data_IF_948885926693
#
_entry.id   IF_948885926693
#
_cell.length_a   1.000
_cell.length_b   1.000
_cell.length_c   1.000
_cell.angle_alpha   90.00
_cell.angle_beta   90.00
_cell.angle_gamma   90.00
#
_symmetry.space_group_name_H-M   'P 1'
#
loop_
_entity.id
_entity.type
_entity.pdbx_description
1 polymer ?
#
# COMPACT_ATOMS: atom_id res chain seq x y z
N UNK A 1 10.46 4.07 -8.42
CA UNK A 1 9.81 3.45 -9.44
C UNK A 1 8.32 3.07 -8.60
N UNK A 2 8.23 2.77 -7.32
CA UNK A 2 6.84 2.53 -6.64
C UNK A 2 6.33 3.49 -6.56
N UNK A 3 7.42 3.99 -5.18
CA UNK A 3 7.14 5.64 -4.85
C UNK A 3 6.50 6.51 -5.93
N UNK A 4 6.93 6.72 -7.27
CA UNK A 4 7.19 7.75 -8.07
C UNK A 4 5.71 7.39 -9.40
N UNK A 5 5.65 5.99 -8.95
CA UNK A 5 4.19 5.97 -9.87
C UNK A 5 2.81 5.87 -9.03
N UNK A 6 3.14 5.37 -7.54
CA UNK A 6 1.76 5.25 -6.90
C UNK A 6 1.55 6.88 -6.58
N UNK A 7 2.14 7.73 -6.66
CA UNK A 7 2.36 9.51 -6.08
C UNK A 7 1.12 9.70 -7.26
N UNK A 8 1.72 9.78 -8.51
CA UNK A 8 1.21 9.76 -10.02
C UNK A 8 -0.44 9.14 -10.43
N UNK A 9 -0.73 8.12 -9.50
CA UNK A 9 -1.61 7.11 -9.72
C UNK A 9 -2.89 8.11 -9.72
N UNK A 10 -3.47 7.98 -11.05
CA UNK A 10 -4.96 8.76 -10.63
C UNK A 10 -5.88 8.06 -9.84
N UNK A 11 -6.17 7.02 -9.50
CA UNK A 11 -7.22 6.30 -8.56
C UNK A 11 -6.77 6.89 -7.40
N UNK A 12 -5.65 6.66 -7.01
CA UNK A 12 -4.89 7.35 -5.74
C UNK A 12 -5.12 8.77 -5.30
N UNK A 13 -5.09 9.47 -6.25
CA UNK A 13 -5.24 11.12 -6.02
C UNK A 13 -6.95 11.37 -5.78
N UNK A 14 -7.70 10.14 -6.48
CA UNK A 14 -8.97 10.54 -6.20
C UNK A 14 -10.04 9.92 -4.93
N UNK A 15 -9.08 8.82 -4.82
CA UNK A 15 -9.58 8.19 -3.29
C UNK A 15 -9.27 8.94 -2.02
N UNK A 16 -7.77 9.99 -2.34
CA UNK A 16 -7.38 10.57 -1.35
C UNK A 16 -8.19 11.81 -0.85
N UNK A 17 -8.46 12.77 -2.03
CA UNK A 17 -9.29 13.51 -2.50
C UNK A 17 -10.78 13.67 -1.58
N UNK A 18 -11.62 12.38 -1.63
CA UNK A 18 -12.80 11.61 -1.33
C UNK A 18 -12.72 11.72 0.28
N UNK A 19 -11.54 11.11 0.71
CA UNK A 19 -11.14 10.56 1.91
C UNK A 19 -10.87 11.92 3.06
N UNK A 20 -10.77 12.93 2.11
CA UNK A 20 -10.25 14.15 2.87
C UNK A 20 -11.42 15.10 2.92
N UNK A 21 -12.75 15.14 1.78
CA UNK A 21 -13.88 15.14 1.84
C UNK A 21 -14.65 14.98 2.98
N UNK A 22 -14.60 13.51 2.86
CA UNK A 22 -15.75 12.85 4.26
C UNK A 22 -14.99 13.01 5.22
N UNK A 23 -14.03 13.46 5.33
CA UNK A 23 -13.11 13.72 6.67
C UNK A 23 -13.50 14.83 7.67
N UNK A 24 -13.46 16.13 6.47
CA UNK A 24 -14.01 17.16 6.77
C UNK A 24 -14.93 17.64 7.06
N UNK A 25 -16.42 16.59 6.54
CA UNK A 25 -17.92 16.54 6.55
C UNK A 25 -17.94 15.88 8.01
N UNK A 26 -17.73 15.08 8.26
CA UNK A 26 -17.54 14.44 9.82
C UNK A 26 -16.41 15.03 10.72
N UNK A 27 -16.38 16.07 10.85
CA UNK A 27 -15.54 17.06 11.49
C UNK A 27 -14.39 16.24 12.13
N UNK A 28 -13.42 15.55 11.69
CA UNK A 28 -12.40 14.85 12.16
C UNK A 28 -11.14 15.65 11.53
N UNK A 29 -11.11 16.44 10.37
CA UNK A 29 -10.50 17.12 9.99
C UNK A 29 -11.01 18.83 10.18
N UNK A 30 -10.22 19.72 10.08
CA UNK A 30 -10.99 21.55 9.78
C UNK A 30 -10.62 21.31 8.10
N UNK A 31 -11.42 22.07 7.37
CA UNK A 31 -11.64 22.72 5.85
C UNK A 31 -9.98 22.96 5.68
N UNK A 32 -9.64 23.23 6.83
CA UNK A 32 -8.00 24.15 6.45
C UNK A 32 -7.30 23.11 5.83
N UNK A 33 -6.64 21.80 6.83
CA UNK A 33 -6.34 21.25 6.55
C UNK A 33 -6.47 19.86 5.66
N UNK A 34 -7.50 20.18 4.60
CA UNK A 34 -7.98 19.10 3.66
C UNK A 34 -6.94 18.62 2.62
N UNK A 35 -6.47 19.93 2.04
CA UNK A 35 -5.48 19.50 1.26
C UNK A 35 -3.78 18.45 1.99
N UNK A 36 -3.66 19.30 3.09
CA UNK A 36 -2.58 18.69 3.95
C UNK A 36 -2.87 17.19 4.12
N UNK A 37 -4.27 17.03 4.66
CA UNK A 37 -4.64 15.24 4.81
C UNK A 37 -4.80 14.67 3.37
N UNK A 38 -5.00 15.08 2.56
CA UNK A 38 -5.42 14.21 1.26
C UNK A 38 -3.95 14.09 0.81
N UNK A 39 -2.77 15.09 0.98
CA UNK A 39 -1.14 14.78 0.20
C UNK A 39 -0.53 13.96 1.30
N UNK A 40 -0.93 13.99 2.87
CA UNK A 40 -0.25 13.21 3.57
C UNK A 40 -0.69 11.57 3.86
N UNK A 41 -2.28 11.34 3.22
CA UNK A 41 -2.52 10.00 2.70
C UNK A 41 -1.50 9.28 1.65
N UNK A 42 -1.59 10.08 0.49
CA UNK A 42 -1.26 9.88 -0.83
C UNK A 42 0.51 9.93 -0.76
N UNK A 43 1.64 10.52 0.33
CA UNK A 43 2.72 10.20 0.29
C UNK A 43 2.74 8.84 1.23
N UNK A 44 2.27 8.59 2.41
CA UNK A 44 1.87 7.47 3.21
C UNK A 44 1.89 5.89 2.37
N UNK A 45 1.01 5.97 1.35
CA UNK A 45 0.41 4.89 0.35
C UNK A 45 2.03 4.67 -0.41
N UNK A 46 2.35 6.13 -1.12
CA UNK A 46 3.54 5.86 -1.94
C UNK A 46 4.66 5.53 -1.39
N UNK A 47 4.93 6.17 -0.32
CA UNK A 47 6.17 5.39 0.84
C UNK A 47 6.04 3.72 1.16
N UNK A 48 4.47 3.88 1.06
CA UNK A 48 4.08 2.36 1.21
C UNK A 48 4.69 1.43 0.21
N UNK A 49 4.21 1.36 -1.06
CA UNK A 49 4.56 0.90 -2.23
C UNK A 49 6.17 0.72 -2.68
N UNK A 50 6.25 1.86 -2.25
CA UNK A 50 8.38 2.12 -2.59
C UNK A 50 8.82 0.37 -1.60
N UNK A 51 8.41 1.08 -0.43
CA UNK A 51 8.60 -0.12 0.87
C UNK A 51 8.56 -2.29 0.61
N UNK A 52 7.38 -1.99 -0.18
CA UNK A 52 6.68 -2.58 -0.68
C UNK A 52 7.26 -3.47 -1.63
N UNK A 53 7.96 -3.00 -2.62
CA UNK A 53 8.90 -3.49 -3.73
C UNK A 53 10.27 -3.64 -3.41
N UNK A 54 10.74 -3.19 -2.37
CA UNK A 54 11.90 -3.30 -2.02
C UNK A 54 12.47 -4.48 -0.71
N UNK A 55 11.47 -4.71 0.03
CA UNK A 55 10.80 -5.92 0.62
C UNK A 55 10.54 -7.20 -0.33
N UNK A 56 9.96 -6.79 -1.19
CA UNK A 56 9.70 -8.03 -2.26
C UNK A 56 10.57 -8.07 -2.57
N UNK A 57 11.81 -7.54 -3.82
CA UNK A 57 13.04 -7.70 -4.68
C UNK A 57 13.88 -8.29 -3.22
N UNK A 58 14.16 -7.95 -1.84
CA UNK A 58 14.71 -8.36 -1.04
C UNK A 58 14.41 -10.19 -1.08
N UNK A 59 13.49 -10.56 -0.79
CA UNK A 59 12.31 -11.55 -0.71
C UNK A 59 12.59 -12.46 -1.56
N UNK A 60 12.68 -11.88 -2.61
CA UNK A 60 13.24 -12.51 -4.16
C UNK A 60 14.50 -13.58 -3.57
N UNK A 61 15.14 -12.27 -3.68
CA UNK A 61 16.98 -12.60 -3.42
C UNK A 61 17.18 -13.31 -2.64
N UNK A 62 16.89 -13.52 -1.56
CA UNK A 62 17.12 -14.16 -0.24
C UNK A 62 15.86 -15.60 -0.27
N UNK A 63 15.02 -15.76 -1.20
CA UNK A 63 14.79 -17.00 -1.67
C UNK A 63 13.43 -17.64 -0.12
N UNK A 64 13.04 -16.50 0.79
CA UNK A 64 11.85 -16.84 1.54
C UNK A 64 10.51 -16.94 1.27
N UNK A 65 9.92 -18.05 2.05
CA UNK A 65 8.73 -18.00 1.13
C UNK A 65 7.73 -16.90 1.49
N UNK A 66 6.91 -16.52 0.56
CA UNK A 66 5.76 -15.74 0.76
C UNK A 66 5.09 -15.58 1.66
N UNK A 67 4.45 -16.93 1.92
CA UNK A 67 3.22 -17.14 2.93
C UNK A 67 3.80 -16.36 4.34
N UNK A 68 5.14 -16.67 4.69
CA UNK A 68 5.39 -15.84 6.17
C UNK A 68 5.30 -14.83 6.36
N UNK A 69 5.50 -13.94 5.48
CA UNK A 69 5.49 -12.26 5.35
C UNK A 69 3.94 -11.82 4.89
N UNK A 70 3.10 -12.10 4.27
CA UNK A 70 1.92 -12.18 3.91
C UNK A 70 1.15 -12.42 5.41
N UNK A 71 1.17 -13.67 6.02
CA UNK A 71 0.26 -13.92 6.99
C UNK A 71 0.92 -13.08 8.59
N UNK A 72 2.03 -12.78 8.56
CA UNK A 72 2.41 -11.73 9.37
C UNK A 72 1.77 -10.41 9.20
N UNK A 73 1.46 -10.39 8.41
CA UNK A 73 1.51 -8.88 7.56
C UNK A 73 -0.11 -8.89 8.01
N UNK A 74 -1.06 -9.82 7.70
CA UNK A 74 -2.47 -9.58 7.74
C UNK A 74 -2.72 -9.68 9.35
N UNK A 75 -1.74 -10.26 9.80
CA UNK A 75 -1.86 -10.65 11.59
C UNK A 75 -1.87 -9.31 12.35
N UNK A 76 -0.54 -8.18 11.79
CA UNK A 76 -0.39 -7.05 12.18
C UNK A 76 -1.59 -5.86 11.39
N UNK A 77 -2.44 -6.35 10.72
CA UNK A 77 -3.02 -5.51 9.58
C UNK A 77 -4.33 -5.77 10.67
N UNK A 78 -5.17 -6.84 11.38
CA UNK A 78 -5.87 -7.36 11.88
C UNK A 78 -5.86 -6.33 13.48
N UNK A 79 -4.67 -6.49 14.28
CA UNK A 79 -4.09 -5.88 15.04
C UNK A 79 -4.15 -4.42 15.14
N UNK A 80 -3.82 -4.11 14.23
CA UNK A 80 -3.87 -2.58 14.19
C UNK A 80 -5.68 -1.70 13.63
N UNK A 81 -6.05 -2.42 12.60
CA UNK A 81 -7.72 -2.09 13.15
C UNK A 81 -8.44 -2.11 14.56
N UNK A 82 -7.82 -3.05 15.12
CA UNK A 82 -8.43 -3.12 16.40
C UNK A 82 -8.26 -1.61 17.25
N UNK A 83 -7.43 -1.34 17.22
CA UNK A 83 -6.91 0.18 17.64
C UNK A 83 -7.08 1.03 16.51
N UNK A 84 -7.09 1.14 15.16
CA UNK A 84 -7.70 2.05 14.55
C UNK A 84 -8.90 2.83 14.42
N UNK A 85 -9.25 4.41 14.46
CA UNK A 85 -10.47 4.94 14.11
C UNK A 85 -10.81 4.47 12.96
N UNK A 86 -12.59 4.01 13.60
CA UNK A 86 -13.38 3.46 12.64
C UNK A 86 -13.30 4.37 11.10
N UNK A 87 -12.96 5.45 11.06
CA UNK A 87 -12.91 6.14 9.75
C UNK A 87 -12.11 5.50 8.96
N UNK A 88 -10.77 5.24 9.60
CA UNK A 88 -9.57 5.52 8.76
C UNK A 88 -9.75 3.67 8.54
N UNK A 89 -10.14 2.96 9.12
CA UNK A 89 -10.26 1.43 8.39
C UNK A 89 -10.83 1.22 7.18
N UNK A 90 -11.97 2.20 6.99
CA UNK A 90 -12.50 1.84 5.45
C UNK A 90 -11.78 2.06 4.24
N UNK A 91 -10.44 3.84 4.28
CA UNK A 91 -9.65 4.22 3.52
C UNK A 91 -8.81 3.13 3.32
N UNK A 92 -8.40 2.45 4.64
CA UNK A 92 -6.90 1.53 4.55
C UNK A 92 -7.38 0.36 3.58
N UNK A 93 -8.31 0.17 3.96
CA UNK A 93 -8.67 -1.38 2.99
C UNK A 93 -8.78 -1.00 1.56
N UNK A 94 -9.37 0.09 1.04
CA UNK A 94 -9.70 0.58 0.12
C UNK A 94 -7.94 1.17 -0.57
N UNK A 95 -6.87 1.70 0.13
CA UNK A 95 -5.43 1.88 -0.53
C UNK A 95 -5.34 0.96 -0.91
N UNK A 96 -5.74 -0.34 -0.37
CA UNK A 96 -4.71 -1.48 -0.65
C UNK A 96 -5.14 -2.63 -2.05
N UNK A 97 -6.45 -1.82 -2.30
CA UNK A 97 -7.08 -1.88 -3.42
C UNK A 97 -6.54 -1.16 -5.09
N UNK A 98 -6.61 0.42 -3.88
CA UNK A 98 -6.32 1.01 -5.12
C UNK A 98 -4.86 1.38 -5.74
N UNK A 99 -4.13 0.91 -4.91
CA UNK A 99 -2.47 0.47 -5.29
C UNK A 99 -2.56 -0.99 -6.40
N UNK A 100 -3.18 -1.76 -6.02
CA UNK A 100 -3.34 -2.90 -7.24
C UNK A 100 -3.97 -2.10 -8.77
N UNK A 101 -4.25 -0.70 -9.13
CA UNK A 101 -4.58 -0.27 -10.39
C UNK A 101 -4.18 -0.01 -11.31
N UNK A 102 -4.35 -0.03 -12.87
CA UNK A 102 -3.88 0.12 -14.09
C UNK A 102 -2.37 0.35 -14.31
N UNK A 103 -1.85 1.35 -13.42
CA UNK A 103 -0.53 1.85 -13.68
C UNK A 103 0.56 0.74 -13.07
N UNK A 104 0.23 0.83 -11.67
CA UNK A 104 1.15 -0.34 -10.51
C UNK A 104 1.40 -1.05 -10.46
N UNK A 105 0.51 -1.71 -11.26
CA UNK A 105 0.41 -3.43 -11.24
C UNK A 105 1.30 -3.84 -12.06
N UNK A 106 1.00 -3.41 -13.74
CA UNK A 106 2.20 -4.11 -14.50
C UNK A 106 3.28 -3.86 -14.46
N UNK A 107 3.54 -2.40 -14.33
CA UNK A 107 4.65 -2.16 -13.06
C UNK A 107 5.72 -3.01 -12.15
N UNK A 108 4.97 -3.61 -11.05
CA UNK A 108 5.47 -3.92 -10.40
C UNK A 108 5.03 -5.88 -10.57
N UNK A 109 4.38 -6.37 -11.05
CA UNK A 109 4.65 -7.68 -12.00
C UNK A 109 5.69 -7.57 -12.69
N UNK A 110 6.12 -6.43 -14.13
CA UNK A 110 6.75 -6.70 -15.00
C UNK A 110 8.20 -6.62 -14.55
N UNK A 111 8.50 -6.26 -13.33
CA UNK A 111 9.24 -5.89 -12.33
C UNK A 111 9.83 -7.21 -11.56
N UNK A 112 8.67 -8.03 -10.74
CA UNK A 112 8.76 -8.80 -10.18
C UNK A 112 8.93 -10.19 -10.88
N UNK A 113 8.04 -10.42 -11.70
CA UNK A 113 8.42 -11.61 -13.06
C UNK A 113 9.92 -11.31 -13.43
N UNK A 114 10.23 -10.18 -13.85
CA UNK A 114 11.45 -10.02 -14.40
C UNK A 114 12.79 -10.29 -13.65
N UNK A 115 12.68 -10.33 -12.54
CA UNK A 115 13.74 -10.27 -11.62
C UNK A 115 13.87 -11.80 -11.06
N UNK A 116 12.83 -12.64 -10.81
CA UNK A 116 12.61 -14.38 -10.46
C UNK A 116 12.80 -14.91 -11.80
N UNK A 117 12.82 -14.60 -13.21
CA UNK A 117 13.05 -15.01 -14.57
C UNK A 117 14.53 -15.04 -14.71
N UNK A 118 15.61 -14.37 -14.08
CA UNK A 118 17.02 -14.25 -14.00
C UNK A 118 17.85 -15.40 -12.95
N UNK A 119 16.71 -15.01 -11.81
CA UNK A 119 17.80 -15.53 -11.02
C UNK A 119 17.00 -17.31 -10.78
N UNK A 120 18.06 -18.20 -10.58
CA UNK A 120 17.90 -19.98 -10.47
C UNK A 120 17.51 -20.07 -9.32
N UNK A 121 16.05 -20.96 -9.62
CA UNK A 121 15.50 -21.68 -8.65
C UNK A 121 13.98 -20.62 -7.88
N UNK A 122 13.99 -19.62 -8.57
CA UNK A 122 12.93 -18.70 -8.54
C UNK A 122 11.90 -18.88 -9.62
N UNK A 123 10.51 -19.09 -9.04
CA UNK A 123 9.85 -19.16 -9.99
C UNK A 123 8.65 -17.74 -10.47
N UNK A 124 8.72 -17.28 -11.17
CA UNK A 124 8.06 -16.11 -12.00
C UNK A 124 6.28 -15.71 -11.69
N UNK A 125 5.95 -16.93 -11.44
CA UNK A 125 4.46 -17.30 -10.87
C UNK A 125 4.43 -16.85 -9.27
N UNK A 126 5.31 -17.70 -8.18
CA UNK A 126 4.83 -17.18 -7.32
C UNK A 126 5.77 -16.63 -6.79
N UNK A 127 7.19 -16.31 -7.11
CA UNK A 127 7.77 -15.01 -6.48
C UNK A 127 7.80 -13.80 -7.37
N UNK A 128 7.36 -13.85 -8.73
CA UNK A 128 7.10 -12.28 -9.08
C UNK A 128 5.86 -11.74 -9.01
N UNK A 129 4.75 -12.87 -9.33
CA UNK A 129 3.60 -12.40 -9.14
C UNK A 129 3.06 -11.73 -7.74
N UNK A 130 3.83 -13.07 -6.82
CA UNK A 130 3.75 -12.25 -5.13
C UNK A 130 4.20 -11.32 -4.70
N UNK A 131 4.87 -10.21 -5.44
CA UNK A 131 5.42 -9.03 -5.38
C UNK A 131 3.73 -7.77 -5.17
N UNK A 132 2.73 -8.47 -6.04
CA UNK A 132 1.84 -7.59 -5.69
C UNK A 132 0.97 -7.55 -4.07
N UNK A 133 1.34 -8.41 -3.81
CA UNK A 133 0.58 -9.12 -2.25
C UNK A 133 1.53 -7.98 -1.32
N UNK A 134 2.48 -7.71 -1.51
CA UNK A 134 3.34 -6.64 -0.71
C UNK A 134 2.53 -5.11 -1.16
N UNK A 135 2.29 -4.65 -2.32
CA UNK A 135 1.92 -3.65 -2.79
C UNK A 135 0.85 -3.38 -2.38
N UNK A 136 0.04 -4.62 -1.73
CA UNK A 136 -1.49 -4.35 -1.86
C UNK A 136 -1.73 -3.80 0.31
N UNK A 137 -0.26 -5.15 0.77
CA UNK A 137 -0.37 -5.56 1.92
C UNK A 137 0.17 -4.18 2.95
N UNK A 138 1.06 -3.67 2.36
CA UNK A 138 1.91 -2.71 3.22
C UNK A 138 1.24 -1.12 3.21
N UNK A 139 0.22 -0.44 1.78
CA UNK A 139 -0.60 0.52 2.24
C UNK A 139 -2.17 0.07 3.42
N UNK A 140 -2.55 -0.83 3.49
CA UNK A 140 -3.04 -0.85 4.22
C UNK A 140 -2.81 -0.45 6.38
N UNK A 141 -1.60 -0.99 6.27
CA UNK A 141 -0.71 -0.73 7.24
C UNK A 141 -0.24 1.12 7.54
N UNK A 142 0.24 1.08 6.57
CA UNK A 142 0.39 2.66 6.57
C UNK A 142 -0.53 3.82 6.67
N UNK A 143 -1.68 3.45 6.00
CA UNK A 143 -2.97 4.19 5.95
C UNK A 143 -3.49 3.98 7.28
N UNK A 144 -3.62 3.10 8.37
CA UNK A 144 -4.03 2.84 9.16
C UNK A 144 -3.51 3.81 10.73
N UNK A 145 -1.86 3.20 9.99
CA UNK A 145 -0.97 3.98 11.47
C UNK A 145 -0.62 6.16 10.72
N UNK A 146 -1.20 6.10 9.90
CA UNK A 146 -1.13 7.81 9.35
C UNK A 146 -2.71 8.24 10.21
N UNK A 147 -3.82 7.24 10.47
CA UNK A 147 -5.02 7.56 10.62
C UNK A 147 -4.61 7.72 12.32
N UNK A 148 -4.38 6.51 12.83
CA UNK A 148 -3.96 7.26 14.43
C UNK A 148 -3.00 7.92 14.88
N UNK A 149 -2.26 8.34 13.99
CA UNK A 149 -1.41 9.72 14.36
C UNK A 149 -2.24 10.86 14.23
N UNK A 150 -3.37 11.12 13.13
CA UNK A 150 -4.00 12.00 12.84
C UNK A 150 -5.27 12.44 13.54
N UNK A 151 -5.81 11.31 13.76
CA UNK A 151 -7.01 11.23 14.82
C UNK A 151 -6.72 10.94 16.28
#
# INVERSE_FOLDING_TARGET
MGFSTTIAEPALIAVSKEAAEIAVEANLINSENESSYAMGLRLSVAVSVGLAILIGIWRIIKGWKIYYLIIGGYVLVILMTVFAPDEIIGIAYDAGGVTTSTITVPLVTALGVGLASIIEGRSPLTDGFGLIAFASLLPMIFVMGYGMVIF
#
